data_IF_523003750969
#
_entry.id   IF_523003750969
#
_cell.length_a   1.000
_cell.length_b   1.000
_cell.length_c   1.000
_cell.angle_alpha   90.00
_cell.angle_beta   90.00
_cell.angle_gamma   90.00
#
_symmetry.space_group_name_H-M   'P 1'
#
loop_
_entity.id
_entity.type
_entity.pdbx_description
1 polymer ?
#
# COMPACT_ATOMS: atom_id res chain seq x y z
N UNK A 1 -7.34 -7.65 -79.52
CA UNK A 1 -7.83 -6.53 -79.65
C UNK A 1 -9.47 -6.12 -79.11
N UNK A 2 -9.53 -5.85 -78.12
CA UNK A 2 -10.64 -5.26 -77.67
C UNK A 2 -10.28 -4.01 -76.66
N UNK A 3 -10.71 -2.92 -77.75
CA UNK A 3 -10.37 -1.62 -76.74
C UNK A 3 -11.64 -0.81 -75.65
N UNK A 4 -11.14 -0.82 -74.44
CA UNK A 4 -12.04 -0.10 -73.65
C UNK A 4 -12.25 1.41 -73.45
N UNK A 5 -13.98 1.71 -73.90
CA UNK A 5 -13.58 2.95 -73.89
C UNK A 5 -13.28 3.53 -72.60
N UNK A 6 -12.81 4.46 -72.42
CA UNK A 6 -12.48 5.65 -71.59
C UNK A 6 -13.59 6.31 -70.74
N UNK A 7 -13.74 5.84 -69.88
CA UNK A 7 -14.54 6.91 -68.79
C UNK A 7 -14.46 7.80 -68.17
N UNK A 8 -14.72 8.77 -69.19
CA UNK A 8 -14.47 10.18 -69.05
C UNK A 8 -14.88 10.60 -67.51
N UNK A 9 -14.46 10.97 -66.54
CA UNK A 9 -14.73 11.36 -65.17
C UNK A 9 -15.14 12.48 -65.74
N UNK A 10 -15.94 13.32 -65.84
CA UNK A 10 -16.15 14.49 -65.92
C UNK A 10 -16.61 15.30 -64.21
N UNK A 11 -15.33 15.66 -64.15
CA UNK A 11 -15.72 16.96 -63.04
C UNK A 11 -16.49 17.95 -63.24
N UNK A 12 -17.27 18.58 -62.28
CA UNK A 12 -18.07 19.74 -62.62
C UNK A 12 -17.22 20.76 -63.26
N UNK A 13 -17.09 20.95 -63.97
CA UNK A 13 -16.75 22.76 -64.96
C UNK A 13 -17.47 23.69 -63.62
N UNK A 14 -16.32 23.84 -62.97
CA UNK A 14 -16.79 24.93 -62.05
C UNK A 14 -16.85 26.04 -62.55
N UNK A 15 -17.94 27.39 -62.82
CA UNK A 15 -17.50 28.34 -63.40
C UNK A 15 -16.66 28.83 -62.81
N UNK A 16 -15.45 29.70 -62.92
CA UNK A 16 -14.23 30.03 -62.31
C UNK A 16 -15.06 31.62 -62.27
N UNK A 17 -15.91 31.40 -60.81
CA UNK A 17 -15.98 33.19 -59.96
C UNK A 17 -14.87 32.99 -59.76
N UNK A 18 -13.69 34.43 -60.63
CA UNK A 18 -12.90 34.97 -59.74
C UNK A 18 -12.98 35.11 -58.48
N UNK A 19 -12.79 34.47 -57.27
CA UNK A 19 -12.91 34.45 -56.33
C UNK A 19 -11.67 35.78 -55.85
N UNK A 20 -11.99 36.83 -55.30
CA UNK A 20 -10.90 37.83 -54.97
C UNK A 20 -10.17 37.39 -54.16
N UNK A 21 -9.05 37.24 -53.92
CA UNK A 21 -7.71 36.43 -53.49
C UNK A 21 -7.94 36.40 -51.91
N UNK A 22 -8.49 37.83 -51.70
CA UNK A 22 -8.86 38.09 -50.04
C UNK A 22 -10.09 37.12 -49.68
N UNK A 23 -11.16 36.83 -50.36
CA UNK A 23 -12.53 35.79 -49.95
C UNK A 23 -11.78 34.58 -49.89
N UNK A 24 -10.91 33.87 -50.80
CA UNK A 24 -10.47 32.45 -50.79
C UNK A 24 -9.54 32.74 -49.06
N UNK A 25 -8.86 33.77 -49.03
CA UNK A 25 -8.02 34.25 -48.15
C UNK A 25 -8.85 33.98 -46.55
N UNK A 26 -10.25 34.32 -46.51
CA UNK A 26 -10.69 34.69 -45.38
C UNK A 26 -12.00 33.25 -45.14
N UNK A 27 -11.76 32.60 -46.59
CA UNK A 27 -12.89 31.34 -46.07
C UNK A 27 -11.82 29.87 -46.06
N UNK A 28 -10.63 30.55 -46.37
CA UNK A 28 -9.86 29.14 -45.80
C UNK A 28 -9.66 29.43 -44.01
N UNK A 29 -9.36 31.20 -43.74
CA UNK A 29 -9.11 30.87 -42.56
C UNK A 29 -10.35 31.00 -41.59
N UNK A 30 -11.59 31.00 -41.88
CA UNK A 30 -12.68 31.00 -41.15
C UNK A 30 -12.95 28.84 -41.27
N UNK A 31 -12.18 28.44 -42.54
CA UNK A 31 -12.21 26.62 -41.88
C UNK A 31 -11.45 26.41 -40.98
N UNK A 32 -10.59 27.07 -41.05
CA UNK A 32 -9.58 26.47 -40.26
C UNK A 32 -9.44 27.19 -38.85
N UNK A 33 -10.38 28.23 -38.41
CA UNK A 33 -10.60 28.95 -37.24
C UNK A 33 -11.65 27.87 -36.57
N UNK A 34 -12.60 27.54 -37.34
CA UNK A 34 -13.98 26.32 -37.28
C UNK A 34 -13.03 25.15 -36.51
N UNK A 35 -11.94 24.88 -37.36
CA UNK A 35 -11.58 23.36 -37.44
C UNK A 35 -10.76 23.03 -35.73
N UNK A 36 -10.12 24.29 -35.51
CA UNK A 36 -9.23 24.71 -34.18
C UNK A 36 -10.20 24.69 -33.55
N UNK A 37 -11.05 25.68 -33.48
CA UNK A 37 -12.01 26.02 -31.98
C UNK A 37 -13.07 24.12 -32.08
N UNK A 38 -13.65 23.59 -33.08
CA UNK A 38 -13.76 21.96 -32.75
C UNK A 38 -12.97 21.26 -32.11
N UNK A 39 -11.74 21.20 -32.48
CA UNK A 39 -10.58 20.50 -31.98
C UNK A 39 -10.23 21.31 -30.33
N UNK A 40 -10.57 22.33 -29.96
CA UNK A 40 -10.30 22.66 -28.66
C UNK A 40 -11.44 22.33 -27.42
N UNK A 41 -12.88 22.17 -28.62
CA UNK A 41 -13.83 21.72 -27.76
C UNK A 41 -13.45 20.28 -27.41
N UNK A 42 -13.49 19.64 -28.20
CA UNK A 42 -13.05 18.11 -28.02
C UNK A 42 -12.42 17.72 -27.30
N UNK A 43 -11.20 18.44 -27.21
CA UNK A 43 -9.98 18.22 -26.46
C UNK A 43 -10.52 18.76 -24.69
N UNK A 44 -10.61 19.99 -24.93
CA UNK A 44 -11.68 20.25 -23.37
C UNK A 44 -12.42 19.21 -22.99
N UNK A 45 -13.37 18.93 -23.89
CA UNK A 45 -14.38 17.98 -23.20
C UNK A 45 -13.93 16.48 -22.78
N UNK A 46 -13.05 15.93 -23.99
CA UNK A 46 -12.15 14.77 -23.48
C UNK A 46 -11.73 14.76 -22.04
N UNK A 47 -10.42 16.11 -21.76
CA UNK A 47 -10.22 15.97 -20.93
C UNK A 47 -11.10 16.30 -19.38
N UNK A 48 -12.24 17.14 -19.60
CA UNK A 48 -12.94 17.25 -18.33
C UNK A 48 -13.26 15.62 -18.05
N UNK A 49 -14.06 14.57 -18.84
CA UNK A 49 -14.57 13.45 -18.38
C UNK A 49 -13.33 12.68 -17.98
N UNK A 50 -11.87 12.78 -18.96
CA UNK A 50 -11.09 11.87 -17.90
C UNK A 50 -10.45 12.47 -16.41
N UNK A 51 -10.31 13.77 -16.60
CA UNK A 51 -10.39 14.41 -15.07
C UNK A 51 -11.22 14.27 -13.89
N UNK A 52 -12.54 13.79 -14.56
CA UNK A 52 -13.67 14.07 -13.88
C UNK A 52 -13.91 12.40 -13.22
N UNK A 53 -13.55 11.49 -14.52
CA UNK A 53 -13.57 10.12 -13.92
C UNK A 53 -12.77 9.54 -12.88
N UNK A 54 -11.25 10.10 -12.95
CA UNK A 54 -10.22 9.93 -12.35
C UNK A 54 -10.42 9.94 -10.91
N UNK A 55 -10.92 11.65 -10.88
CA UNK A 55 -10.92 12.08 -9.45
C UNK A 55 -12.38 10.91 -8.78
N UNK A 56 -13.37 10.89 -9.72
CA UNK A 56 -14.81 10.25 -8.96
C UNK A 56 -14.08 8.36 -8.98
N UNK A 57 -14.03 7.92 -9.42
CA UNK A 57 -13.00 6.60 -9.42
C UNK A 57 -12.25 6.79 -7.79
N UNK A 58 -11.69 7.69 -7.48
CA UNK A 58 -10.33 8.03 -6.07
C UNK A 58 -11.22 7.98 -4.79
N UNK A 59 -12.95 9.04 -4.63
CA UNK A 59 -13.13 9.28 -4.26
C UNK A 59 -14.12 8.02 -3.81
N UNK A 60 -14.91 7.35 -4.65
CA UNK A 60 -15.64 6.42 -4.59
C UNK A 60 -15.31 4.94 -4.30
N UNK A 61 -14.06 4.72 -4.86
CA UNK A 61 -13.75 3.05 -4.66
C UNK A 61 -12.32 2.96 -3.76
N UNK A 62 -11.38 4.29 -3.78
CA UNK A 62 -10.14 3.70 -3.37
C UNK A 62 -9.84 4.18 -1.94
N UNK A 63 -10.55 5.44 -1.81
CA UNK A 63 -10.78 5.71 -0.14
C UNK A 63 -11.34 4.89 0.60
N UNK A 64 -13.05 4.66 0.70
CA UNK A 64 -13.28 3.65 1.35
C UNK A 64 -12.85 2.11 1.39
N UNK A 65 -12.11 1.81 0.07
CA UNK A 65 -11.42 0.33 0.38
C UNK A 65 -10.25 0.14 1.12
N UNK A 66 -9.83 1.65 1.34
CA UNK A 66 -8.29 1.86 2.03
C UNK A 66 -8.43 1.76 3.29
N UNK A 67 -9.40 2.94 3.97
CA UNK A 67 -9.84 2.60 5.21
C UNK A 67 -10.39 1.12 5.72
N UNK A 68 -11.48 0.78 4.92
CA UNK A 68 -11.67 -1.00 5.43
C UNK A 68 -10.56 -1.71 5.00
N UNK A 69 -9.72 -1.71 4.59
CA UNK A 69 -8.22 -2.12 5.14
C UNK A 69 -7.75 -1.92 6.09
N UNK A 70 -7.21 -0.41 6.34
CA UNK A 70 -6.41 -0.06 7.45
C UNK A 70 -7.17 -0.67 9.00
N UNK A 71 -8.77 -0.90 8.80
CA UNK A 71 -9.46 -1.15 10.14
C UNK A 71 -9.18 -2.54 10.17
N UNK A 72 -8.66 -3.27 9.37
CA UNK A 72 -8.39 -4.75 9.08
C UNK A 72 -6.65 -4.86 9.80
N UNK A 73 -5.78 -4.20 9.03
CA UNK A 73 -5.00 -4.23 9.47
C UNK A 73 -4.62 -3.57 11.64
N UNK A 74 -5.55 -2.61 11.50
CA UNK A 74 -5.04 -2.60 13.38
C UNK A 74 -5.69 -3.67 13.95
N UNK A 75 -6.70 -4.39 13.29
CA UNK A 75 -7.51 -5.44 14.18
C UNK A 75 -6.13 -6.95 14.23
N UNK A 76 -5.81 -6.91 13.20
CA UNK A 76 -4.26 -8.09 13.00
C UNK A 76 -4.09 -7.83 13.80
N UNK A 77 -2.78 -6.57 14.23
CA UNK A 77 -2.03 -5.74 15.12
C UNK A 77 -2.55 -6.06 16.30
N UNK A 78 -3.46 -5.78 16.80
CA UNK A 78 -4.06 -6.10 18.12
C UNK A 78 -4.40 -7.38 18.28
N UNK A 79 -4.73 -8.28 17.75
CA UNK A 79 -4.40 -10.11 17.42
C UNK A 79 -3.36 -10.68 17.47
N UNK A 80 -2.54 -9.86 16.96
CA UNK A 80 -0.35 -10.23 17.73
C UNK A 80 -0.12 -9.83 18.84
N UNK A 81 -0.65 -8.73 19.23
CA UNK A 81 -0.35 -8.19 20.44
C UNK A 81 -0.69 -8.81 21.60
N UNK A 82 -2.13 -9.19 21.92
CA UNK A 82 -3.11 -10.01 22.52
C UNK A 82 -2.71 -11.40 22.56
N UNK A 83 -2.56 -12.30 21.62
CA UNK A 83 -1.74 -13.20 21.72
C UNK A 83 -0.10 -13.48 22.23
N UNK A 84 0.14 -12.60 21.60
CA UNK A 84 1.79 -12.24 22.75
C UNK A 84 1.70 -12.54 24.21
N UNK A 85 0.59 -11.31 24.56
CA UNK A 85 0.90 -11.23 25.98
C UNK A 85 -0.08 -12.58 26.16
N UNK A 86 -0.65 -13.43 25.66
CA UNK A 86 -1.21 -14.27 26.23
C UNK A 86 -0.23 -15.17 26.54
N UNK A 87 0.54 -15.19 25.66
CA UNK A 87 1.91 -16.31 25.59
C UNK A 87 2.83 -16.04 26.92
N UNK A 88 3.07 -14.69 27.05
CA UNK A 88 4.02 -14.62 28.25
C UNK A 88 3.14 -14.53 29.61
N UNK A 89 1.70 -14.30 29.52
CA UNK A 89 1.22 -14.57 30.93
C UNK A 89 0.48 -15.95 31.36
N UNK A 90 0.67 -17.06 30.37
CA UNK A 90 0.54 -18.38 30.19
C UNK A 90 2.28 -18.91 30.96
N UNK A 91 3.10 -18.24 30.41
CA UNK A 91 4.48 -18.87 30.58
C UNK A 91 4.75 -18.89 32.61
N UNK A 92 4.38 -17.21 32.63
CA UNK A 92 4.62 -16.55 33.70
C UNK A 92 4.06 -17.66 35.17
N UNK A 93 2.46 -17.85 34.27
CA UNK A 93 1.49 -18.34 35.58
C UNK A 93 2.10 -20.25 35.57
N UNK A 94 2.55 -20.94 34.68
CA UNK A 94 2.83 -22.20 34.86
C UNK A 94 4.02 -21.83 35.69
N UNK A 95 4.86 -20.91 35.53
CA UNK A 95 6.00 -21.11 36.65
C UNK A 95 6.09 -20.75 37.86
N UNK A 96 4.85 -19.61 37.98
CA UNK A 96 4.69 -19.40 39.37
C UNK A 96 3.26 -20.47 39.88
N UNK A 97 2.79 -21.34 39.14
CA UNK A 97 2.06 -22.05 39.92
C UNK A 97 2.47 -23.48 40.56
N UNK A 98 3.49 -23.50 39.45
CA UNK A 98 4.95 -24.73 40.23
C UNK A 98 5.68 -24.19 41.63
N UNK A 99 5.79 -23.11 41.64
CA UNK A 99 6.53 -22.70 42.53
C UNK A 99 5.73 -22.71 43.97
N UNK A 100 4.31 -22.30 44.18
CA UNK A 100 3.01 -21.95 44.92
C UNK A 100 3.01 -23.84 45.29
N UNK A 101 2.66 -24.80 44.04
CA UNK A 101 2.39 -26.04 44.53
C UNK A 101 3.63 -26.81 45.31
N UNK A 102 5.47 -26.19 44.78
CA UNK A 102 5.91 -26.67 46.03
C UNK A 102 6.01 -26.45 47.16
N UNK A 103 5.77 -25.02 47.83
CA UNK A 103 5.93 -24.25 48.48
C UNK A 103 4.75 -24.75 49.48
N UNK A 104 3.41 -24.98 49.22
CA UNK A 104 2.08 -25.98 49.92
C UNK A 104 2.99 -27.21 49.95
N UNK A 105 3.34 -28.16 49.70
CA UNK A 105 3.94 -29.00 49.61
C UNK A 105 4.88 -29.19 51.00
N UNK A 106 5.57 -28.52 50.81
CA UNK A 106 6.60 -27.87 52.07
C UNK A 106 5.67 -27.61 53.55
N UNK A 107 4.83 -26.56 53.42
CA UNK A 107 4.05 -26.32 54.26
C UNK A 107 3.38 -27.92 54.57
N UNK A 108 2.89 -28.66 53.87
CA UNK A 108 1.82 -29.53 54.16
C UNK A 108 2.61 -30.77 55.26
N UNK A 109 4.47 -31.21 54.45
CA UNK A 109 5.32 -31.86 55.40
C UNK A 109 5.38 -31.11 56.91
N UNK A 110 5.90 -29.93 56.62
CA UNK A 110 5.99 -29.22 58.25
C UNK A 110 4.94 -29.33 59.09
N UNK A 111 3.99 -28.97 58.64
CA UNK A 111 2.65 -29.44 59.86
C UNK A 111 2.20 -30.80 59.90
N UNK A 112 2.80 -31.45 59.15
CA UNK A 112 2.87 -33.32 59.46
C UNK A 112 3.94 -33.62 60.18
N UNK A 113 4.87 -32.79 60.63
CA UNK A 113 6.19 -33.53 61.14
C UNK A 113 6.19 -32.83 62.32
N UNK A 114 5.62 -31.67 62.52
CA UNK A 114 5.13 -30.66 64.07
C UNK A 114 4.30 -31.46 64.35
N UNK A 115 3.01 -31.69 64.09
CA UNK A 115 1.90 -32.67 64.27
C UNK A 115 2.39 -34.01 65.08
N UNK A 116 2.93 -34.54 64.73
CA UNK A 116 3.91 -35.79 64.72
C UNK A 116 4.38 -35.79 66.43
N UNK A 117 5.00 -34.55 66.35
CA UNK A 117 5.74 -34.29 67.91
C UNK A 117 4.50 -33.84 69.18
N UNK A 118 3.58 -33.05 68.43
CA UNK A 118 2.72 -32.73 69.41
C UNK A 118 1.31 -33.96 69.49
N UNK A 119 1.40 -34.03 70.71
CA UNK A 119 0.39 -35.47 71.20
C UNK A 119 -1.07 -34.98 71.65
N UNK A 120 -0.74 -33.76 71.44
CA UNK A 120 -2.52 -32.90 72.16
C UNK A 120 -3.45 -32.90 71.17
N UNK A 121 -4.12 -32.32 71.03
CA UNK A 121 -5.35 -32.45 70.39
C UNK A 121 -5.05 -31.53 69.25
N UNK A 122 -4.24 -30.56 69.27
CA UNK A 122 -3.54 -29.49 68.39
C UNK A 122 -2.55 -29.91 67.59
N UNK A 123 -2.07 -30.92 67.57
CA UNK A 123 -1.36 -32.18 66.64
C UNK A 123 -2.43 -32.88 65.66
N UNK A 124 -3.24 -33.48 66.18
CA UNK A 124 -4.36 -34.54 65.42
C UNK A 124 -4.92 -32.93 64.07
N UNK A 125 -5.05 -31.95 64.98
CA UNK A 125 -5.60 -30.85 63.73
C UNK A 125 -4.66 -30.25 62.60
N UNK A 126 -3.22 -30.10 63.17
CA UNK A 126 -1.82 -30.06 62.27
C UNK A 126 -2.27 -31.39 61.77
N UNK A 127 -2.61 -32.28 61.90
CA UNK A 127 -2.44 -33.53 60.75
C UNK A 127 -3.13 -33.50 59.70
N UNK A 128 -4.91 -33.07 60.11
CA UNK A 128 -5.88 -33.00 59.18
C UNK A 128 -5.30 -31.86 58.09
N UNK A 129 -4.56 -31.01 58.71
CA UNK A 129 -4.65 -29.70 58.20
C UNK A 129 -3.50 -29.86 57.34
N UNK A 130 -2.24 -31.01 57.48
CA UNK A 130 -1.54 -31.19 56.47
C UNK A 130 -1.61 -32.00 55.20
N UNK A 131 -2.74 -32.94 55.46
CA UNK A 131 -3.31 -33.78 54.77
C UNK A 131 -4.38 -32.95 53.65
N UNK A 132 -4.84 -32.14 53.82
CA UNK A 132 -5.46 -30.62 53.41
C UNK A 132 -4.85 -30.05 52.65
N UNK A 133 -3.46 -29.02 52.97
CA UNK A 133 -2.25 -28.80 52.10
C UNK A 133 -1.53 -30.12 50.77
N UNK A 134 -1.60 -30.75 51.35
CA UNK A 134 -1.10 -31.96 50.65
C UNK A 134 -1.85 -31.91 49.44
N UNK A 135 -3.43 -31.98 49.34
CA UNK A 135 -4.35 -32.24 48.77
C UNK A 135 -4.37 -31.80 48.18
N UNK A 136 -4.22 -30.24 48.21
CA UNK A 136 -4.49 -28.76 47.35
C UNK A 136 -3.10 -28.87 46.84
N UNK A 137 -1.96 -28.88 46.87
CA UNK A 137 -0.63 -28.59 46.49
C UNK A 137 -0.70 -29.86 45.23
N UNK A 138 -1.60 -31.12 45.79
CA UNK A 138 -1.82 -32.34 44.22
C UNK A 138 -2.07 -31.84 43.25
N UNK A 139 -3.51 -31.04 43.45
CA UNK A 139 -4.25 -30.38 42.51
C UNK A 139 -4.11 -29.17 41.80
N UNK A 140 -3.26 -28.65 42.33
CA UNK A 140 -2.09 -27.34 41.52
C UNK A 140 -1.51 -28.18 40.57
N UNK A 141 -0.72 -29.25 41.42
CA UNK A 141 0.52 -29.75 40.52
C UNK A 141 -0.26 -30.40 38.88
N UNK A 142 -1.82 -31.01 39.74
CA UNK A 142 -2.47 -31.90 38.12
C UNK A 142 -2.90 -30.17 37.65
N UNK A 143 -3.19 -29.36 37.39
CA UNK A 143 -3.45 -27.81 36.43
C UNK A 143 -1.98 -27.67 35.49
N UNK A 144 -0.53 -27.85 36.15
CA UNK A 144 0.56 -27.66 34.51
C UNK A 144 0.58 -28.38 33.86
N UNK A 145 -0.54 -29.75 33.72
CA UNK A 145 -0.27 -30.28 32.18
C UNK A 145 -1.33 -29.67 31.47
N UNK A 146 -2.60 -29.28 31.99
CA UNK A 146 -3.93 -29.04 31.03
C UNK A 146 -3.04 -27.30 30.46
N UNK A 147 -2.48 -26.33 31.61
CA UNK A 147 -1.63 -24.87 31.25
C UNK A 147 -0.44 -25.69 30.09
N UNK A 148 0.52 -26.74 30.23
CA UNK A 148 1.27 -26.62 29.07
C UNK A 148 0.85 -26.85 28.03
N UNK A 149 -0.35 -27.61 27.97
CA UNK A 149 -1.25 -28.23 27.29
C UNK A 149 -1.53 -26.98 26.24
N UNK A 150 -2.13 -26.13 26.59
CA UNK A 150 -2.40 -24.55 26.27
C UNK A 150 -1.69 -23.72 25.73
N UNK A 151 -1.12 -23.95 26.78
CA UNK A 151 0.54 -22.94 26.38
C UNK A 151 1.00 -22.91 24.91
N UNK A 152 1.27 -24.67 24.47
CA UNK A 152 1.84 -25.18 23.44
C UNK A 152 1.01 -24.85 22.13
N UNK A 153 -0.29 -24.54 22.11
CA UNK A 153 -1.71 -24.70 21.39
C UNK A 153 -1.28 -23.15 20.80
N UNK A 154 -1.29 -22.12 21.67
CA UNK A 154 -1.08 -20.47 21.82
C UNK A 154 -0.18 -20.18 20.76
N UNK A 155 1.22 -21.18 21.22
CA UNK A 155 2.80 -20.74 20.81
C UNK A 155 2.43 -21.09 19.12
N UNK A 156 1.94 -22.52 18.97
CA UNK A 156 1.90 -23.30 17.54
C UNK A 156 0.91 -21.61 17.10
N UNK A 157 -0.26 -21.45 17.13
CA UNK A 157 -1.23 -20.65 16.84
C UNK A 157 -0.39 -19.55 16.25
N UNK A 158 0.49 -18.72 17.47
CA UNK A 158 1.23 -17.30 16.70
C UNK A 158 2.25 -17.78 15.73
N UNK A 159 3.07 -19.04 15.73
CA UNK A 159 4.68 -19.27 14.78
C UNK A 159 3.18 -19.94 13.31
N UNK A 160 2.41 -20.47 13.35
CA UNK A 160 1.37 -20.86 12.00
C UNK A 160 0.70 -19.44 11.63
N UNK A 161 -0.23 -19.34 12.62
CA UNK A 161 -1.45 -18.81 11.83
C UNK A 161 -1.17 -17.04 11.80
N UNK A 162 -0.46 -16.74 12.70
CA UNK A 162 -0.36 -14.78 12.61
C UNK A 162 0.81 -14.99 12.04
N UNK A 163 2.21 -15.54 12.19
CA UNK A 163 2.92 -15.79 11.31
C UNK A 163 2.87 -15.73 10.03
N UNK A 164 1.81 -16.76 8.92
CA UNK A 164 1.04 -16.93 8.19
C UNK A 164 0.43 -15.52 7.58
N UNK A 165 0.10 -14.99 8.59
CA UNK A 165 -0.75 -13.79 8.28
C UNK A 165 -0.17 -12.62 8.02
N UNK A 166 0.96 -12.45 9.02
CA UNK A 166 1.66 -11.59 8.93
C UNK A 166 2.57 -10.94 7.37
N UNK A 167 2.85 -12.36 7.12
CA UNK A 167 3.72 -12.23 5.85
C UNK A 167 2.55 -11.82 4.26
N UNK A 168 1.42 -12.39 4.37
CA UNK A 168 0.61 -12.01 3.81
C UNK A 168 0.04 -10.34 3.81
N UNK A 169 0.08 -9.91 4.80
CA UNK A 169 -0.08 -8.59 5.54
C UNK A 169 0.84 -7.52 4.65
N UNK A 170 2.24 -8.25 5.12
CA UNK A 170 3.28 -7.65 4.62
C UNK A 170 3.62 -7.20 3.12
N UNK A 171 2.93 -8.32 2.12
CA UNK A 171 3.11 -8.34 0.73
C UNK A 171 1.46 -7.42 0.43
N UNK A 172 0.50 -7.45 1.24
CA UNK A 172 -0.54 -6.34 1.17
C UNK A 172 -0.06 -5.00 0.91
N UNK A 173 0.41 -4.38 2.24
CA UNK A 173 1.17 -3.40 2.31
C UNK A 173 1.88 -2.84 1.37
N UNK A 174 3.11 -3.75 0.99
CA UNK A 174 3.54 -3.30 0.06
C UNK A 174 3.11 -3.04 -1.32
N UNK A 175 2.13 -3.70 -1.83
CA UNK A 175 1.28 -3.77 -3.12
C UNK A 175 0.67 -2.68 -3.01
N UNK A 176 0.04 -2.28 -1.42
CA UNK A 176 -0.66 -0.85 -1.29
C UNK A 176 0.30 0.13 -1.66
N UNK A 177 1.29 0.45 -1.13
CA UNK A 177 2.19 1.18 -1.14
C UNK A 177 3.12 1.35 -2.87
N UNK A 178 3.21 0.88 -3.47
CA UNK A 178 3.48 0.01 -4.92
C UNK A 178 2.40 1.24 -5.77
N UNK A 179 1.00 0.73 -5.24
CA UNK A 179 -0.12 1.65 -5.62
C UNK A 179 -0.38 3.05 -5.70
N UNK A 180 0.09 3.25 -4.14
CA UNK A 180 0.33 4.50 -3.85
C UNK A 180 1.45 5.84 -4.14
N UNK A 181 2.32 5.00 -4.39
CA UNK A 181 3.57 5.10 -6.12
C UNK A 181 3.10 6.10 -6.96
N UNK A 182 2.34 5.62 -7.47
CA UNK A 182 1.45 5.60 -9.00
C UNK A 182 0.81 7.11 -8.78
N UNK A 183 0.22 7.53 -8.07
CA UNK A 183 -0.97 8.48 -7.46
C UNK A 183 0.22 9.85 -7.96
N UNK A 184 1.35 10.27 -7.43
CA UNK A 184 2.18 11.34 -7.72
C UNK A 184 2.31 11.71 -9.14
N UNK A 185 2.73 10.21 -9.66
CA UNK A 185 3.22 10.30 -10.90
C UNK A 185 1.51 10.89 -11.66
N UNK A 186 0.64 9.97 -11.33
CA UNK A 186 -0.61 10.43 -12.16
C UNK A 186 -1.57 11.81 -12.26
N UNK A 187 -0.77 12.20 -10.38
CA UNK A 187 -0.98 13.38 -10.63
C UNK A 187 -0.26 14.26 -11.43
N UNK A 188 1.35 14.08 -11.53
CA UNK A 188 2.10 15.13 -12.22
C UNK A 188 1.47 15.00 -13.67
N UNK A 189 1.36 13.93 -14.43
CA UNK A 189 0.42 13.70 -15.69
C UNK A 189 -0.61 14.78 -15.85
N UNK A 190 -1.31 14.14 -15.30
CA UNK A 190 -2.53 15.53 -15.04
C UNK A 190 -2.23 17.03 -15.06
N UNK A 191 -1.31 17.11 -14.31
CA UNK A 191 -0.87 18.85 -14.35
C UNK A 191 0.07 19.19 -15.63
N UNK A 192 1.08 18.60 -16.18
CA UNK A 192 1.60 18.47 -17.49
C UNK A 192 0.48 18.53 -18.53
N UNK A 193 -0.29 17.41 -18.76
CA UNK A 193 -1.91 17.69 -19.40
C UNK A 193 -2.28 19.07 -19.17
N UNK A 194 -2.52 20.20 -18.00
CA UNK A 194 -3.18 21.00 -17.65
C UNK A 194 -2.11 22.31 -18.49
N UNK A 195 -0.75 21.96 -18.31
CA UNK A 195 0.44 22.82 -18.94
C UNK A 195 0.54 22.65 -20.12
N UNK A 196 0.23 21.70 -21.02
CA UNK A 196 0.23 21.63 -22.06
C UNK A 196 -0.78 22.64 -23.65
N UNK A 197 -2.04 22.52 -22.50
CA UNK A 197 -2.63 23.95 -23.36
C UNK A 197 -1.89 24.98 -23.49
N UNK A 198 -1.44 25.74 -22.67
CA UNK A 198 -0.79 26.88 -22.56
C UNK A 198 0.16 26.78 -23.75
N UNK A 199 0.98 25.86 -23.88
CA UNK A 199 2.27 25.92 -25.02
C UNK A 199 1.85 25.56 -26.07
N UNK A 200 0.64 24.62 -26.57
CA UNK A 200 0.07 24.42 -27.67
C UNK A 200 -0.47 26.07 -27.90
N UNK A 201 -1.73 26.28 -27.34
CA UNK A 201 -2.73 27.72 -26.74
C UNK A 201 -1.11 28.92 -27.43
N UNK A 202 -0.03 28.72 -27.07
CA UNK A 202 0.59 29.86 -27.39
C UNK A 202 1.52 29.95 -28.75
N UNK A 203 1.92 28.37 -28.93
CA UNK A 203 2.70 28.27 -30.02
C UNK A 203 1.72 28.59 -31.24
N UNK A 204 0.38 27.89 -31.10
CA UNK A 204 -0.44 28.47 -32.41
C UNK A 204 -0.63 29.92 -32.49
N UNK A 205 -0.57 30.56 -31.46
CA UNK A 205 -0.67 31.92 -31.39
C UNK A 205 0.59 32.35 -32.32
N UNK A 206 1.44 32.15 -31.49
CA UNK A 206 3.36 32.35 -32.14
C UNK A 206 3.20 32.50 -33.72
N UNK A 207 2.76 30.77 -34.02
CA UNK A 207 2.81 30.72 -35.59
C UNK A 207 1.96 31.75 -36.35
N UNK A 208 0.44 31.90 -35.53
CA UNK A 208 -0.08 32.77 -36.42
C UNK A 208 0.24 34.37 -36.58
N UNK A 209 0.67 34.70 -35.26
CA UNK A 209 1.58 36.32 -36.02
C UNK A 209 2.83 36.08 -36.70
N UNK A 210 3.53 34.81 -36.69
CA UNK A 210 4.88 35.02 -37.87
C UNK A 210 4.36 34.55 -38.88
N UNK A 211 3.03 34.64 -39.53
CA UNK A 211 2.60 34.35 -40.73
C UNK A 211 2.87 35.50 -41.75
N UNK A 212 3.65 36.51 -41.14
CA UNK A 212 4.60 37.72 -41.95
C UNK A 212 5.75 37.38 -42.05
N UNK A 213 6.88 36.21 -41.30
CA UNK A 213 7.99 36.27 -41.61
C UNK A 213 8.52 35.32 -41.82
N UNK A 214 9.19 35.57 -43.47
CA UNK A 214 10.02 34.12 -43.93
C UNK A 214 11.18 33.16 -42.93
N UNK A 215 11.15 31.86 -42.87
CA UNK A 215 12.14 31.46 -42.44
C UNK A 215 13.05 31.55 -41.50
N UNK A 216 12.70 30.84 -40.22
CA UNK A 216 13.77 30.65 -38.91
C UNK A 216 13.37 28.79 -38.57
N UNK A 217 14.57 28.01 -39.85
CA UNK A 217 15.34 27.01 -38.81
C UNK A 217 14.42 26.06 -37.98
N UNK A 218 13.74 25.06 -38.47
CA UNK A 218 13.42 23.94 -38.04
C UNK A 218 14.03 22.79 -36.80
N UNK A 219 15.34 23.27 -36.83
CA UNK A 219 16.48 22.31 -36.17
C UNK A 219 16.58 22.02 -34.61
N UNK A 220 15.86 23.35 -34.27
CA UNK A 220 16.23 23.52 -32.58
C UNK A 220 14.78 23.55 -31.64
N UNK A 221 13.90 22.79 -32.21
CA UNK A 221 12.74 22.74 -31.07
C UNK A 221 12.66 21.13 -31.46
N UNK A 222 12.85 20.33 -31.92
CA UNK A 222 12.56 18.57 -32.22
C UNK A 222 14.20 17.95 -31.77
N UNK A 223 14.87 18.05 -30.89
CA UNK A 223 15.61 17.34 -30.42
C UNK A 223 14.71 16.79 -28.98
N UNK A 224 13.64 16.06 -29.73
CA UNK A 224 13.58 14.66 -28.67
C UNK A 224 14.73 13.81 -28.42
N UNK A 225 15.43 14.04 -27.35
CA UNK A 225 16.07 12.84 -26.77
C UNK A 225 15.37 11.12 -26.80
N UNK A 226 15.80 10.85 -27.45
CA UNK A 226 15.21 9.31 -27.64
C UNK A 226 15.39 9.16 -26.36
N UNK A 227 14.12 8.87 -25.46
CA UNK A 227 14.35 8.24 -24.31
C UNK A 227 15.18 6.93 -24.23
N UNK A 228 15.96 6.31 -24.27
CA UNK A 228 16.76 5.14 -24.14
C UNK A 228 15.59 4.36 -23.32
N UNK A 229 15.35 3.08 -23.97
CA UNK A 229 14.34 2.49 -23.13
C UNK A 229 15.01 1.93 -21.43
N UNK A 230 16.01 1.92 -21.67
CA UNK A 230 17.26 1.79 -20.11
C UNK A 230 16.77 2.93 -19.55
N UNK A 231 16.69 4.33 -19.41
CA UNK A 231 16.31 5.74 -18.32
C UNK A 231 15.04 5.11 -17.44
N UNK A 232 14.06 4.01 -17.32
CA UNK A 232 13.33 3.76 -17.27
C UNK A 232 13.55 2.64 -15.91
N UNK A 233 14.77 2.02 -15.69
CA UNK A 233 15.50 1.24 -14.98
C UNK A 233 15.81 1.92 -13.77
N UNK A 234 16.58 2.88 -14.32
CA UNK A 234 18.10 3.78 -13.61
C UNK A 234 17.18 4.54 -12.25
N UNK A 235 16.02 4.78 -12.30
CA UNK A 235 15.48 5.59 -11.69
C UNK A 235 15.00 4.30 -10.57
N UNK A 236 14.80 3.15 -11.03
CA UNK A 236 14.46 2.33 -9.87
C UNK A 236 15.71 1.12 -9.27
N UNK A 237 16.99 1.76 -10.02
CA UNK A 237 17.60 0.74 -8.66
C UNK A 237 19.19 2.12 -8.51
N UNK A 238 19.39 2.38 -7.47
CA UNK A 238 20.81 2.57 -7.05
C UNK A 238 20.51 3.15 -5.31
N UNK A 239 22.07 2.58 -4.77
CA UNK A 239 23.14 1.42 -5.05
C UNK A 239 22.61 0.78 -3.37
N UNK A 240 23.21 -0.58 -3.33
CA UNK A 240 23.51 -1.38 -2.57
C UNK A 240 25.03 -1.08 -2.69
N UNK A 241 25.28 -0.05 -1.35
CA UNK A 241 26.65 -0.52 -1.48
C UNK A 241 26.81 -0.21 0.19
N UNK A 242 27.57 -1.65 0.66
CA UNK A 242 27.71 -1.83 1.89
C UNK A 242 28.54 -0.89 2.39
N UNK A 243 27.46 -0.40 3.24
CA UNK A 243 28.33 1.15 4.34
C UNK A 243 28.07 -0.04 5.95
N UNK A 244 28.86 -0.51 6.49
CA UNK A 244 28.80 -1.17 7.92
C UNK A 244 29.04 0.16 8.81
N UNK A 245 27.05 -0.04 9.43
CA UNK A 245 27.06 1.42 10.44
C UNK A 245 27.30 0.04 11.33
N UNK A 246 28.39 0.28 12.28
CA UNK A 246 28.72 -0.39 13.37
C UNK A 246 27.98 0.48 14.66
N UNK A 247 26.70 -0.46 15.21
CA UNK A 247 26.29 -0.68 15.97
C UNK A 247 27.01 -0.35 17.51
N UNK A 248 27.16 0.78 17.89
CA UNK A 248 27.44 1.23 19.11
C UNK A 248 26.46 1.38 19.21
N UNK A 249 25.67 1.15 20.52
CA UNK A 249 24.96 0.72 21.43
C UNK A 249 25.58 0.79 22.70
N UNK A 250 26.40 1.84 23.37
CA UNK A 250 26.79 1.65 24.53
C UNK A 250 25.64 2.04 25.46
N UNK A 251 25.07 0.94 25.85
CA UNK A 251 24.76 1.65 27.69
C UNK A 251 25.00 0.12 28.05
N UNK A 252 25.94 1.00 28.65
CA UNK A 252 26.44 0.58 30.08
C UNK A 252 25.58 -0.06 31.11
N UNK A 253 25.05 -1.22 31.36
CA UNK A 253 24.50 -1.41 32.93
C UNK A 253 25.38 -2.31 33.32
N UNK A 254 26.63 -1.63 34.29
CA UNK A 254 27.34 -2.22 35.74
C UNK A 254 27.12 -0.88 36.65
#
# INVERSE_FOLDING_TARGET
>A
MYEHPSLEYDWPKSDTVAVPGHLFECAWKMEVEEAINKLEQTLWTTKSIVTRKIKKSEETLVAPSDLELESRLELFSSIDETTTQTEIIMKIYKERLCLLASEEAALANFLRDVGKADKTGAGKVMGTAAKAMAQVAQQRAALRHPIMRLHQEVVTFRKRAIADSAKTVAICEKKRDDYKGIFPAVEWLLKKVRNLNFIVLKACAIKQMSGSLTELSFNNVFQVRQLDPLYASSVFRGPISEGTVHCDSSYSFQ
#
